data_IF_953354452375
#
_entry.id   IF_953354452375
#
_cell.length_a   1.000
_cell.length_b   1.000
_cell.length_c   1.000
_cell.angle_alpha   90.00
_cell.angle_beta   90.00
_cell.angle_gamma   90.00
#
_symmetry.space_group_name_H-M   'P 1'
#
loop_
_entity.id
_entity.type
_entity.pdbx_description
1 polymer ?
#
# COMPACT_ATOMS: atom_id res chain seq x y z
N UNK A 1 -4.03 17.10 19.47
CA UNK A 1 -3.39 15.55 19.11
C UNK A 1 -3.27 15.75 18.09
N UNK A 2 -1.17 14.93 17.75
CA UNK A 2 -0.65 14.81 16.97
C UNK A 2 -1.37 13.52 16.24
N UNK A 3 -1.24 12.87 15.09
CA UNK A 3 -1.93 12.51 13.97
C UNK A 3 -0.87 11.81 13.23
N UNK A 4 0.32 12.56 12.94
CA UNK A 4 1.12 12.60 11.87
C UNK A 4 2.17 11.08 12.14
N UNK A 5 2.64 10.83 11.25
CA UNK A 5 3.67 9.31 11.57
C UNK A 5 4.45 9.70 10.31
N UNK A 6 5.88 8.87 10.48
CA UNK A 6 6.79 8.71 9.59
C UNK A 6 7.36 7.14 9.73
N UNK A 7 7.20 6.91 8.63
CA UNK A 7 7.28 5.63 7.90
C UNK A 7 8.78 5.31 7.54
N UNK A 8 9.67 4.06 7.84
CA UNK A 8 10.89 3.70 7.64
C UNK A 8 11.83 3.49 8.26
N UNK A 9 13.00 3.26 8.63
CA UNK A 9 13.78 2.67 9.27
C UNK A 9 14.52 4.19 9.92
N UNK A 10 14.32 4.17 11.39
CA UNK A 10 14.82 4.37 12.53
C UNK A 10 16.08 4.68 12.69
N UNK A 11 16.68 5.53 12.91
CA UNK A 11 18.19 6.11 13.21
C UNK A 11 18.61 4.62 14.76
N UNK A 12 19.78 4.51 14.54
CA UNK A 12 19.99 3.45 15.53
C UNK A 12 20.51 4.46 17.05
N UNK A 13 21.09 5.94 16.40
CA UNK A 13 22.11 6.59 17.77
C UNK A 13 21.82 7.88 17.14
N UNK A 14 21.50 8.71 18.29
CA UNK A 14 21.06 9.78 18.03
C UNK A 14 22.61 10.63 17.81
N UNK A 15 23.34 11.18 17.11
CA UNK A 15 24.82 12.10 17.21
C UNK A 15 24.14 13.38 17.28
N UNK A 16 25.22 14.33 18.18
CA UNK A 16 24.55 15.67 17.89
C UNK A 16 26.81 15.91 17.74
N UNK A 17 26.85 17.66 17.50
CA UNK A 17 28.13 18.07 17.36
C UNK A 17 28.70 18.21 18.61
N UNK A 18 29.59 18.99 18.34
CA UNK A 18 30.16 19.72 19.25
C UNK A 18 28.97 21.13 20.27
N UNK A 19 28.56 21.98 19.32
CA UNK A 19 27.97 22.93 19.69
C UNK A 19 26.21 22.05 19.91
N UNK A 20 26.12 21.22 20.36
CA UNK A 20 24.57 20.46 20.63
C UNK A 20 23.45 20.22 19.19
N UNK A 21 24.20 20.33 18.04
CA UNK A 21 23.13 20.57 17.05
C UNK A 21 23.27 19.02 16.28
N UNK A 22 22.36 18.31 15.63
CA UNK A 22 21.65 17.41 15.16
C UNK A 22 22.56 16.87 14.10
N UNK A 23 23.52 16.27 13.97
CA UNK A 23 24.15 15.44 12.80
C UNK A 23 23.97 13.75 12.02
N UNK A 24 22.87 13.66 13.02
CA UNK A 24 22.40 11.79 12.53
C UNK A 24 21.95 12.03 11.05
N UNK A 25 22.24 11.40 10.25
CA UNK A 25 21.45 10.95 9.06
C UNK A 25 20.35 10.40 8.90
N UNK A 26 19.38 10.41 8.65
CA UNK A 26 17.78 10.22 8.65
C UNK A 26 18.01 9.00 7.48
N UNK A 27 17.69 8.21 7.45
CA UNK A 27 17.48 7.55 6.02
C UNK A 27 15.80 7.90 5.60
N UNK A 28 15.81 7.72 4.18
CA UNK A 28 14.39 8.74 3.69
C UNK A 28 13.29 7.85 4.43
N UNK A 29 12.52 8.71 4.88
CA UNK A 29 10.83 8.23 5.39
C UNK A 29 9.68 8.71 4.49
N UNK A 30 8.80 8.19 4.69
CA UNK A 30 7.35 8.16 4.34
C UNK A 30 6.46 9.67 5.18
N UNK A 31 6.96 10.17 5.10
CA UNK A 31 5.55 11.34 6.00
C UNK A 31 3.92 11.52 5.73
N UNK A 32 3.19 11.27 6.53
CA UNK A 32 2.18 10.80 6.25
C UNK A 32 1.10 11.97 7.78
N UNK A 33 0.29 12.65 7.16
CA UNK A 33 -0.50 13.41 8.42
C UNK A 33 -1.31 13.16 9.09
N UNK A 34 -1.90 11.34 8.87
CA UNK A 34 -2.42 10.47 9.55
C UNK A 34 -1.83 9.09 9.23
N UNK A 35 -2.16 7.98 10.31
CA UNK A 35 -1.92 6.80 10.28
C UNK A 35 -2.20 6.03 8.74
N UNK A 36 -2.62 6.53 7.90
CA UNK A 36 -3.92 6.13 6.74
C UNK A 36 -3.36 6.20 5.27
N UNK A 37 -3.13 5.15 4.61
CA UNK A 37 -2.44 5.23 3.24
C UNK A 37 -3.58 4.09 2.44
N UNK A 38 -4.30 4.70 1.24
CA UNK A 38 -4.82 4.00 0.22
C UNK A 38 -3.95 2.55 -0.58
N UNK A 39 -4.86 1.60 -0.26
CA UNK A 39 -3.86 0.29 -0.40
C UNK A 39 -3.81 0.29 -2.21
N UNK A 40 -2.92 -0.62 -3.24
CA UNK A 40 -2.39 -0.65 -3.88
C UNK A 40 -3.92 -1.16 -4.70
N UNK A 41 -3.73 -0.78 -5.73
CA UNK A 41 -4.91 -0.80 -6.69
C UNK A 41 -4.47 -0.40 -8.13
N UNK A 42 -4.46 -1.67 -9.33
CA UNK A 42 -4.11 -1.22 -10.29
C UNK A 42 -4.78 -0.37 -11.47
N UNK A 43 -4.04 0.66 -12.44
CA UNK A 43 -4.38 0.90 -13.36
C UNK A 43 -5.16 -0.37 -14.32
N UNK A 44 -5.74 0.12 -15.03
CA UNK A 44 -6.71 -1.47 -15.60
C UNK A 44 -7.77 -2.42 -14.39
N UNK A 45 -7.09 -2.24 -13.33
CA UNK A 45 -8.29 -3.20 -12.63
C UNK A 45 -9.50 -1.99 -12.15
N UNK A 46 -8.37 -1.03 -11.62
CA UNK A 46 -9.73 0.20 -11.33
C UNK A 46 -9.27 1.45 -12.59
N UNK A 47 -10.75 2.14 -12.67
CA UNK A 47 -10.58 3.07 -14.10
C UNK A 47 -9.67 4.63 -13.46
N UNK A 48 -9.19 5.61 -14.72
CA UNK A 48 -8.14 5.93 -14.70
C UNK A 48 -9.01 7.22 -13.53
N UNK A 49 -10.59 7.60 -14.00
CA UNK A 49 -11.28 8.52 -12.82
C UNK A 49 -11.48 7.95 -11.27
N UNK A 50 -11.12 6.67 -11.08
CA UNK A 50 -11.04 5.87 -9.84
C UNK A 50 -9.52 6.63 -8.96
N UNK A 51 -8.69 6.39 -10.06
CA UNK A 51 -7.25 6.74 -9.47
C UNK A 51 -7.02 8.01 -9.29
N UNK A 52 -7.41 9.12 -10.34
CA UNK A 52 -7.50 10.47 -10.36
C UNK A 52 -7.83 10.32 -8.71
N UNK A 53 -9.01 10.14 -8.41
CA UNK A 53 -9.97 10.67 -7.17
C UNK A 53 -9.02 10.16 -6.22
N UNK A 54 -8.29 9.21 -5.79
CA UNK A 54 -7.54 8.60 -4.70
C UNK A 54 -5.80 9.61 -4.96
N UNK A 55 -5.61 9.87 -5.94
CA UNK A 55 -4.15 10.61 -5.74
C UNK A 55 -4.72 12.33 -5.64
N UNK A 56 -6.05 12.90 -5.72
CA UNK A 56 -5.94 13.55 -5.40
C UNK A 56 -6.56 14.29 -4.11
N UNK A 57 -7.58 12.90 -3.76
CA UNK A 57 -7.71 13.16 -2.52
C UNK A 57 -5.72 12.60 -1.40
N UNK A 58 -5.25 11.75 -1.79
CA UNK A 58 -4.15 11.66 -0.62
C UNK A 58 -3.56 13.19 -0.89
N UNK A 59 -2.94 13.72 -1.73
CA UNK A 59 -2.67 15.03 -1.99
C UNK A 59 -3.00 15.92 -1.08
N UNK A 60 -4.27 16.35 -1.08
CA UNK A 60 -4.79 17.12 -0.41
C UNK A 60 -4.77 16.89 1.27
N UNK A 61 -4.84 15.53 1.21
CA UNK A 61 -5.10 15.03 3.34
C UNK A 61 -3.78 15.10 3.36
N UNK A 62 -2.57 15.11 2.90
CA UNK A 62 -1.24 14.33 2.80
C UNK A 62 -0.48 13.01 3.24
N UNK A 63 -1.78 12.07 2.73
CA UNK A 63 -1.20 11.00 2.56
C UNK A 63 -0.96 10.42 1.76
N UNK A 64 -0.74 8.93 1.63
CA UNK A 64 -0.26 8.36 0.03
C UNK A 64 -1.23 7.23 -0.25
N UNK A 65 -1.56 7.36 -1.63
CA UNK A 65 -1.81 6.41 -2.64
C UNK A 65 -1.15 5.54 -3.01
N UNK A 66 -1.21 4.46 -3.46
CA UNK A 66 -0.44 3.17 -4.26
C UNK A 66 -1.06 2.81 -5.32
N UNK A 67 0.09 2.80 -6.54
CA UNK A 67 -0.65 2.71 -8.27
C UNK A 67 -0.98 1.51 -8.24
N UNK A 68 -0.56 0.06 -7.53
CA UNK A 68 -1.02 -0.97 -7.52
C UNK A 68 0.10 -1.82 -8.75
N UNK A 69 0.56 -2.91 -9.20
CA UNK A 69 0.92 -3.58 -10.27
C UNK A 69 0.82 -2.94 -11.73
N UNK A 70 0.18 -1.92 -11.96
CA UNK A 70 -0.01 -1.64 -13.85
C UNK A 70 0.63 -0.30 -14.24
N UNK A 71 1.59 0.05 -13.62
CA UNK A 71 2.40 1.42 -13.72
C UNK A 71 1.44 2.51 -13.44
N UNK A 72 2.04 3.78 -13.95
CA UNK A 72 1.80 4.77 -13.37
C UNK A 72 1.27 5.54 -14.90
N UNK A 73 -0.46 6.07 -14.36
CA UNK A 73 -0.17 7.09 -15.57
C UNK A 73 -0.06 8.19 -16.07
N UNK A 74 0.32 8.97 -17.22
CA UNK A 74 0.88 10.15 -17.51
C UNK A 74 0.37 11.31 -16.73
N UNK A 75 -0.53 11.48 -16.84
CA UNK A 75 -1.27 12.48 -16.24
C UNK A 75 -1.64 12.68 -14.56
N UNK A 76 -0.51 11.62 -13.77
CA UNK A 76 -0.69 11.01 -12.33
C UNK A 76 0.44 11.24 -11.70
N UNK A 77 1.68 11.13 -12.74
CA UNK A 77 3.06 11.65 -11.93
C UNK A 77 2.99 13.18 -11.25
N UNK A 78 2.03 14.13 -11.82
CA UNK A 78 1.99 15.23 -10.71
C UNK A 78 2.10 15.22 -9.33
N UNK A 79 1.40 14.14 -8.83
CA UNK A 79 0.97 13.11 -7.47
C UNK A 79 1.90 12.54 -6.89
N UNK A 80 3.22 12.59 -7.77
CA UNK A 80 4.25 11.61 -6.76
C UNK A 80 4.89 11.74 -5.91
N UNK A 81 4.37 13.05 -4.77
CA UNK A 81 4.67 13.00 -3.27
C UNK A 81 3.91 12.27 -2.73
N UNK A 82 2.70 11.93 -3.06
CA UNK A 82 1.92 10.90 -2.44
C UNK A 82 1.46 10.04 -3.22
N UNK A 83 2.74 9.13 -3.67
CA UNK A 83 2.82 8.06 -4.55
C UNK A 83 3.42 6.99 -4.16
N UNK A 84 2.70 5.60 -4.23
CA UNK A 84 3.68 4.88 -3.69
C UNK A 84 3.35 3.84 -4.97
N UNK A 85 4.70 3.88 -6.03
CA UNK A 85 4.54 3.07 -6.83
C UNK A 85 5.35 1.88 -6.83
N UNK A 86 4.49 0.89 -7.02
CA UNK A 86 4.45 -0.72 -6.62
C UNK A 86 5.30 -1.70 -7.87
N UNK A 87 6.01 -2.52 -7.43
CA UNK A 87 6.71 -3.66 -8.12
C UNK A 87 6.16 -4.61 -8.07
N UNK A 88 5.59 -5.50 -9.18
CA UNK A 88 4.92 -6.75 -8.50
C UNK A 88 6.20 -7.99 -9.81
N UNK A 89 5.43 -9.29 -9.54
CA UNK A 89 6.33 -10.41 -10.23
C UNK A 89 5.94 -9.86 -11.82
N UNK A 90 4.91 -9.73 -12.62
CA UNK A 90 4.99 -8.92 -13.88
C UNK A 90 5.80 -7.55 -14.67
N UNK A 91 6.50 -7.03 -13.61
CA UNK A 91 7.07 -5.92 -13.64
C UNK A 91 6.17 -4.73 -15.01
N UNK A 92 5.04 -4.95 -15.14
CA UNK A 92 3.88 -4.04 -15.71
C UNK A 92 4.43 -2.66 -15.73
N UNK A 93 5.07 -2.05 -16.66
CA UNK A 93 5.46 -0.41 -17.00
C UNK A 93 5.96 0.21 -15.35
N UNK A 94 7.02 -0.80 -15.14
CA UNK A 94 8.17 -0.35 -14.50
C UNK A 94 9.26 0.07 -15.36
N UNK A 95 9.96 0.93 -15.36
CA UNK A 95 11.09 1.81 -15.89
C UNK A 95 11.28 2.96 -14.89
N UNK A 96 12.55 3.73 -15.10
CA UNK A 96 12.88 4.10 -14.06
C UNK A 96 12.50 5.63 -13.61
N UNK A 97 11.60 6.44 -14.74
CA UNK A 97 11.21 7.08 -14.20
C UNK A 97 9.78 6.92 -13.62
N UNK A 98 8.83 6.31 -13.96
CA UNK A 98 7.94 5.22 -13.00
C UNK A 98 8.53 5.42 -11.65
N UNK A 99 9.98 4.63 -11.06
CA UNK A 99 10.27 4.48 -9.74
C UNK A 99 10.92 5.74 -9.26
N UNK A 100 11.17 6.65 -10.29
CA UNK A 100 11.67 8.02 -9.37
C UNK A 100 10.34 8.56 -9.46
N UNK A 101 8.97 8.81 -9.73
CA UNK A 101 7.78 9.70 -9.52
C UNK A 101 7.27 9.23 -7.99
N UNK A 102 7.39 8.25 -7.72
CA UNK A 102 7.19 8.13 -6.43
C UNK A 102 7.39 8.41 -4.88
N UNK A 103 7.01 8.49 -4.19
CA UNK A 103 7.63 9.10 -2.52
C UNK A 103 8.43 7.39 -1.59
N UNK A 104 7.82 6.92 -2.49
CA UNK A 104 8.15 5.54 -1.83
C UNK A 104 8.13 3.96 -2.87
N UNK A 105 8.88 3.13 -3.35
CA UNK A 105 8.67 1.63 -3.64
C UNK A 105 8.18 0.53 -2.72
N UNK A 106 7.48 0.05 -3.17
CA UNK A 106 6.21 -0.64 -2.41
C UNK A 106 6.70 -2.58 -3.98
N UNK A 107 7.60 -2.95 -3.01
CA UNK A 107 7.99 -4.72 -3.77
C UNK A 107 6.34 -5.46 -3.14
N UNK A 108 5.67 -5.92 -4.26
CA UNK A 108 4.63 -6.91 -3.93
C UNK A 108 4.95 -8.27 -3.90
N UNK A 109 5.37 -8.90 -2.49
CA UNK A 109 5.36 -10.66 -2.81
C UNK A 109 4.10 -11.14 -2.54
N UNK A 110 2.97 -10.78 -2.50
CA UNK A 110 1.63 -11.29 -1.94
C UNK A 110 0.38 -9.75 -1.97
N UNK A 111 -0.95 -10.14 -1.52
CA UNK A 111 -1.91 -9.63 -0.88
C UNK A 111 -2.58 -10.65 -0.16
N UNK A 112 -3.29 -10.31 0.70
CA UNK A 112 -4.17 -11.06 2.10
C UNK A 112 -5.26 -11.63 1.27
N UNK A 113 -5.98 -10.82 0.25
CA UNK A 113 -7.09 -11.62 -0.24
C UNK A 113 -6.59 -12.78 -1.22
N UNK A 114 -5.59 -12.99 -1.63
CA UNK A 114 -5.34 -14.50 -2.77
C UNK A 114 -3.91 -14.94 -2.19
N UNK A 115 -3.59 -15.15 -0.99
CA UNK A 115 -1.99 -15.59 -1.01
C UNK A 115 -1.91 -16.89 -2.06
N UNK A 116 -0.57 -16.54 -2.31
CA UNK A 116 -0.47 -18.03 -3.08
C UNK A 116 -0.45 -17.89 -4.15
N UNK A 117 -1.81 -16.62 -4.84
CA UNK A 117 -2.43 -16.42 -6.16
C UNK A 117 -1.74 -15.43 -6.51
N UNK A 118 -1.05 -15.17 -8.21
CA UNK A 118 -0.81 -14.43 -8.44
C UNK A 118 -1.66 -12.84 -9.21
N UNK A 119 -1.18 -12.17 -10.44
CA UNK A 119 -2.43 -11.19 -10.40
C UNK A 119 -2.56 -11.45 -11.35
N UNK A 120 -3.83 -11.19 -12.54
CA UNK A 120 -4.52 -11.57 -13.92
C UNK A 120 -5.45 -10.23 -14.13
N UNK A 121 -5.24 -9.37 -14.76
CA UNK A 121 -6.10 -8.80 -15.95
C UNK A 121 -6.50 -9.18 -17.06
N UNK A 122 -7.63 -9.34 -17.30
CA UNK A 122 -7.70 -9.70 -18.51
C UNK A 122 -7.60 -9.36 -19.87
N UNK A 123 -7.65 -9.74 -20.75
CA UNK A 123 -6.96 -8.72 -22.16
C UNK A 123 -8.19 -7.68 -22.39
N UNK A 124 -9.56 -8.07 -22.12
CA UNK A 124 -10.95 -7.21 -22.61
C UNK A 124 -10.51 -5.86 -21.83
N UNK A 125 -9.55 -5.91 -20.43
CA UNK A 125 -9.18 -4.54 -20.02
C UNK A 125 -7.95 -3.82 -20.46
N UNK A 126 -6.74 -4.40 -20.97
CA UNK A 126 -6.05 -3.98 -21.63
C UNK A 126 -5.94 -3.06 -22.68
N UNK A 127 -6.53 -2.19 -23.06
CA UNK A 127 -7.08 -1.20 -24.26
C UNK A 127 -6.25 -0.18 -23.97
N UNK A 128 -5.84 0.79 -25.18
CA UNK A 128 -5.73 2.28 -25.22
C UNK A 128 -4.67 2.64 -24.20
N UNK A 129 -5.09 3.20 -23.04
CA UNK A 129 -3.54 3.72 -22.09
C UNK A 129 -3.43 3.12 -20.85
N UNK A 130 -4.45 2.06 -20.51
CA UNK A 130 -4.28 0.73 -20.36
C UNK A 130 -2.89 -0.49 -20.39
N UNK A 131 -2.68 -0.63 -21.91
CA UNK A 131 -2.02 -1.09 -22.62
C UNK A 131 -0.53 -0.44 -22.89
N UNK A 132 -0.58 1.23 -22.99
CA UNK A 132 1.01 1.93 -23.06
C UNK A 132 1.38 1.85 -21.68
N UNK A 133 0.55 2.30 -20.03
CA UNK A 133 1.08 2.58 -19.28
C UNK A 133 1.61 0.80 -19.05
N UNK A 134 0.80 -0.02 -18.83
CA UNK A 134 1.71 -1.64 -18.80
C UNK A 134 2.63 -1.99 -19.30
N UNK A 135 2.89 -1.32 -20.48
CA UNK A 135 4.10 -1.91 -21.74
C UNK A 135 3.55 -3.09 -22.15
N UNK A 136 2.29 -3.50 -22.58
CA UNK A 136 1.86 -4.96 -23.05
C UNK A 136 1.42 -4.57 -24.21
N UNK A 137 1.17 -5.61 -25.27
CA UNK A 137 -0.11 -5.28 -26.30
C UNK A 137 -1.48 -5.24 -25.88
N UNK A 138 -1.92 -4.43 -26.25
CA UNK A 138 -3.64 -4.52 -26.57
C UNK A 138 -4.25 -6.14 -26.47
N UNK A 139 -5.45 -6.34 -26.02
CA UNK A 139 -6.26 -7.57 -25.98
C UNK A 139 -5.24 -8.89 -25.33
N UNK A 140 -3.75 -8.67 -24.77
CA UNK A 140 -3.18 -9.46 -24.22
C UNK A 140 -3.48 -9.70 -22.72
N UNK A 141 -3.97 -10.97 -22.18
CA UNK A 141 -4.15 -11.01 -21.19
C UNK A 141 -2.43 -10.46 -20.27
N UNK A 142 -3.18 -9.56 -18.78
CA UNK A 142 -1.29 -9.06 -17.99
C UNK A 142 -1.70 -10.64 -16.96
N UNK A 143 -0.40 -11.46 -17.05
CA UNK A 143 -0.78 -12.14 -16.01
C UNK A 143 1.14 -11.79 -15.05
N UNK A 144 0.56 -11.97 -14.00
CA UNK A 144 1.29 -11.46 -13.04
C UNK A 144 2.47 -12.58 -11.96
N UNK A 145 3.13 -13.86 -11.96
CA UNK A 145 3.25 -14.73 -11.49
C UNK A 145 3.19 -14.60 -10.15
N UNK A 146 2.64 -15.76 -9.41
CA UNK A 146 2.66 -15.60 -7.88
C UNK A 146 4.34 -15.38 -7.18
N UNK A 147 5.15 -16.43 -7.70
CA UNK A 147 6.78 -15.90 -7.19
C UNK A 147 6.98 -15.05 -8.38
N UNK A 148 8.47 -14.13 -7.76
CA UNK A 148 9.10 -13.43 -8.61
C UNK A 148 10.24 -14.57 -9.72
N UNK A 149 10.54 -14.15 -10.65
CA UNK A 149 11.30 -15.37 -11.25
C UNK A 149 12.86 -14.82 -10.89
N UNK A 150 12.80 -13.96 -10.18
CA UNK A 150 14.55 -13.29 -9.52
C UNK A 150 14.50 -13.40 -7.71
N UNK A 151 13.10 -13.75 -7.48
CA UNK A 151 13.38 -14.14 -6.07
C UNK A 151 13.03 -15.15 -5.22
N UNK A 152 13.89 -15.96 -4.95
CA UNK A 152 14.06 -17.69 -4.18
C UNK A 152 13.81 -17.47 -2.79
N UNK A 153 14.91 -16.86 -2.33
CA UNK A 153 15.41 -17.05 -0.72
C UNK A 153 15.09 -15.34 -0.60
N UNK A 154 15.67 -15.03 0.93
CA UNK A 154 15.79 -13.86 1.68
C UNK A 154 16.57 -12.76 1.00
N UNK A 155 18.13 -13.51 0.18
CA UNK A 155 19.34 -12.78 -0.41
C UNK A 155 18.72 -12.53 -1.53
N UNK A 156 17.85 -13.07 -2.80
CA UNK A 156 17.79 -12.64 -3.73
C UNK A 156 16.20 -11.68 -3.42
N UNK A 157 15.45 -11.30 -2.14
CA UNK A 157 14.81 -10.28 -2.07
C UNK A 157 15.69 -9.00 -1.97
N UNK A 158 16.91 -9.14 -0.67
CA UNK A 158 17.95 -7.83 -0.55
C UNK A 158 18.50 -7.63 -1.68
N UNK A 159 18.68 -8.56 -3.20
CA UNK A 159 18.83 -8.00 -4.08
C UNK A 159 18.25 -7.15 -4.74
N UNK A 160 17.34 -7.25 -5.19
CA UNK A 160 16.05 -6.63 -5.51
C UNK A 160 15.91 -5.17 -4.42
N UNK A 161 15.61 -5.40 -2.92
CA UNK A 161 15.72 -3.94 -2.76
C UNK A 161 17.01 -3.05 -2.84
N UNK A 162 17.98 -3.53 -2.67
CA UNK A 162 19.11 -3.26 -3.00
C UNK A 162 19.28 -2.59 -4.52
N UNK A 163 18.60 -3.13 -5.22
CA UNK A 163 19.02 -2.50 -6.71
C UNK A 163 18.16 -1.22 -7.11
N UNK A 164 16.63 -1.75 -6.27
CA UNK A 164 15.56 -0.33 -6.25
C UNK A 164 16.31 0.86 -5.33
N UNK A 165 17.05 1.22 -4.22
CA UNK A 165 17.26 1.82 -3.64
C UNK A 165 18.61 2.45 -4.12
N UNK A 166 19.20 1.90 -5.41
CA UNK A 166 20.07 2.15 -6.15
C UNK A 166 20.20 2.68 -7.13
N UNK A 167 18.75 2.53 -7.67
CA UNK A 167 17.79 2.97 -8.91
C UNK A 167 17.21 4.14 -8.39
N UNK A 168 17.02 4.38 -7.26
CA UNK A 168 16.53 5.79 -6.63
C UNK A 168 17.89 6.57 -6.09
N UNK A 169 18.70 5.97 -5.86
CA UNK A 169 19.91 7.04 -5.21
C UNK A 169 19.62 6.94 -4.07
N UNK A 170 19.41 6.18 -3.30
CA UNK A 170 19.10 6.15 -1.94
C UNK A 170 17.95 7.39 -1.37
N UNK A 171 17.10 7.66 -2.09
CA UNK A 171 16.39 8.59 -1.91
C UNK A 171 14.96 8.46 -1.50
N UNK A 172 14.75 6.96 -1.55
CA UNK A 172 13.05 6.53 -1.81
C UNK A 172 13.26 5.64 -0.74
N UNK A 173 12.46 5.11 0.30
CA UNK A 173 12.11 4.20 1.43
C UNK A 173 11.36 2.83 0.53
N UNK A 174 11.93 1.41 0.71
CA UNK A 174 11.28 0.69 0.28
C UNK A 174 10.55 -0.28 1.18
N UNK A 175 9.31 -0.68 0.62
CA UNK A 175 8.23 -1.45 1.27
C UNK A 175 8.29 -3.00 0.65
N UNK A 176 8.23 -3.75 1.05
CA UNK A 176 8.39 -4.97 1.46
C UNK A 176 6.47 -5.66 1.56
N UNK A 177 5.33 -5.61 0.73
CA UNK A 177 4.18 -6.23 1.10
C UNK A 177 3.77 -7.79 0.43
N UNK A 178 3.63 -7.97 2.23
CA UNK A 178 3.26 -9.78 2.19
C UNK A 178 2.01 -10.12 2.50
N UNK A 179 1.35 -11.16 2.17
CA UNK A 179 0.40 -11.45 2.51
C UNK A 179 0.58 -12.04 3.99
N UNK A 180 -0.91 -12.09 4.76
CA UNK A 180 -0.57 -12.49 6.53
C UNK A 180 -1.53 -14.20 6.03
N UNK A 181 0.27 -15.04 6.32
CA UNK A 181 -0.34 -16.23 6.48
C UNK A 181 0.74 -17.25 7.34
N UNK A 182 1.03 -18.39 7.62
CA UNK A 182 1.86 -19.31 8.07
C UNK A 182 3.56 -18.63 8.10
N UNK A 183 3.88 -18.92 8.99
CA UNK A 183 5.43 -18.28 9.46
C UNK A 183 5.46 -16.54 9.18
N UNK A 184 3.89 -15.84 9.09
CA UNK A 184 4.34 -14.39 8.82
C UNK A 184 5.76 -14.07 9.86
N UNK A 185 5.86 -13.94 10.92
CA UNK A 185 6.71 -13.61 11.58
C UNK A 185 8.14 -13.61 11.06
N UNK A 186 8.79 -14.85 10.90
CA UNK A 186 9.99 -15.09 10.87
C UNK A 186 10.46 -14.70 8.69
N UNK A 187 8.98 -14.69 8.10
CA UNK A 187 9.35 -14.06 7.24
C UNK A 187 9.86 -12.43 7.15
N UNK A 188 8.64 -11.58 8.26
CA UNK A 188 8.89 -10.42 8.63
C UNK A 188 10.23 -9.99 9.06
N UNK A 189 10.57 -10.98 9.60
CA UNK A 189 11.56 -10.74 10.05
C UNK A 189 12.92 -11.36 9.33
N UNK A 190 13.07 -11.99 8.42
CA UNK A 190 13.95 -11.91 7.39
C UNK A 190 13.76 -10.50 6.25
N UNK A 191 12.67 -10.39 6.04
CA UNK A 191 12.29 -8.99 5.15
C UNK A 191 13.15 -7.85 6.09
N UNK A 192 12.57 -7.67 7.35
CA UNK A 192 13.80 -6.25 7.63
C UNK A 192 15.27 -6.57 7.65
N UNK A 193 15.84 -8.33 7.92
CA UNK A 193 17.13 -8.23 8.09
C UNK A 193 17.82 -7.74 6.37
N UNK A 194 16.69 -7.82 5.67
CA UNK A 194 17.06 -8.14 3.75
C UNK A 194 17.21 -6.79 3.31
N UNK A 195 16.95 -5.83 4.60
CA UNK A 195 16.81 -4.11 4.36
C UNK A 195 15.86 -3.48 3.86
N UNK A 196 15.01 -4.08 4.09
CA UNK A 196 13.27 -2.87 3.72
C UNK A 196 13.58 -2.07 5.37
N UNK A 197 12.86 -1.01 4.12
CA UNK A 197 12.59 0.32 5.55
C UNK A 197 10.83 0.04 5.85
N UNK A 198 10.05 -0.34 5.58
CA UNK A 198 9.03 -0.76 5.88
C UNK A 198 8.67 -2.16 5.66
N UNK A 199 7.72 -2.99 5.99
CA UNK A 199 6.63 -3.99 5.99
C UNK A 199 5.72 -3.82 5.73
N UNK A 200 4.52 -3.85 4.65
CA UNK A 200 3.28 -3.98 4.72
C UNK A 200 2.30 -5.74 4.73
N UNK A 201 2.03 -6.03 6.07
CA UNK A 201 1.72 -6.82 6.00
C UNK A 201 -0.56 -6.74 5.69
N UNK A 202 -0.58 -7.98 4.53
CA UNK A 202 -1.57 -8.11 4.23
C UNK A 202 -2.94 -8.74 4.63
N UNK A 203 -3.73 -8.93 5.83
CA UNK A 203 -4.60 -9.78 6.59
C UNK A 203 -5.39 -10.37 5.24
N UNK A 204 -6.12 -11.48 6.04
CA UNK A 204 -7.30 -11.95 5.04
C UNK A 204 -8.50 -11.53 4.99
N UNK A 205 -9.70 -11.54 4.52
CA UNK A 205 -10.82 -10.93 4.02
C UNK A 205 -10.29 -9.49 3.37
N UNK A 206 -8.79 -9.40 2.74
CA UNK A 206 -8.22 -8.43 2.01
C UNK A 206 -9.83 -8.08 0.84
N UNK A 207 -10.00 -6.85 0.25
CA UNK A 207 -10.54 -6.76 -0.73
C UNK A 207 -10.06 -7.23 -2.05
N UNK A 208 -10.75 -7.89 -2.45
CA UNK A 208 -10.69 -8.07 -4.28
C UNK A 208 -11.43 -8.64 -4.62
N UNK A 209 -12.53 -8.27 -5.80
CA UNK A 209 -13.22 -9.00 -6.48
C UNK A 209 -12.67 -10.40 -7.49
N UNK A 210 -11.45 -9.93 -7.71
CA UNK A 210 -10.88 -11.32 -8.50
C UNK A 210 -10.50 -12.43 -7.68
N UNK A 211 -10.47 -12.26 -6.20
CA UNK A 211 -9.92 -13.75 -5.69
C UNK A 211 -11.04 -15.10 -5.59
N UNK A 212 -10.67 -15.72 -5.45
CA UNK A 212 -11.43 -17.08 -5.59
C UNK A 212 -12.28 -17.17 -4.28
N UNK A 213 -13.11 -17.36 -4.20
CA UNK A 213 -13.94 -17.07 -2.67
C UNK A 213 -13.50 -18.03 -1.56
N UNK A 214 -12.98 -19.34 -1.56
CA UNK A 214 -12.22 -20.31 -0.73
C UNK A 214 -11.08 -20.10 -0.09
N UNK A 215 -9.82 -19.14 -1.18
CA UNK A 215 -8.76 -18.94 -0.99
C UNK A 215 -9.26 -17.28 -0.40
N UNK A 216 -9.52 -16.61 -0.66
CA UNK A 216 -10.06 -15.07 -0.08
C UNK A 216 -10.37 -15.59 1.62
N UNK A 217 -11.76 -16.45 2.07
CA UNK A 217 -11.73 -16.72 2.75
C UNK A 217 -11.57 -17.69 4.00
N UNK A 218 -10.65 -18.38 3.68
CA UNK A 218 -10.03 -19.61 4.24
C UNK A 218 -8.22 -19.78 4.59
N UNK A 219 -7.33 -18.74 3.41
CA UNK A 219 -5.54 -19.30 3.47
C UNK A 219 -5.45 -18.21 4.48
N UNK A 220 -5.32 -16.89 4.01
CA UNK A 220 -4.97 -15.76 5.21
C UNK A 220 -5.06 -16.04 6.64
N UNK A 221 -4.78 -15.46 7.68
CA UNK A 221 -4.60 -15.28 8.54
C UNK A 221 -5.31 -14.18 9.10
N UNK A 222 -6.40 -13.47 10.16
CA UNK A 222 -6.33 -12.13 10.37
C UNK A 222 -5.57 -11.11 10.62
N UNK A 223 -5.56 -10.29 10.30
CA UNK A 223 -4.45 -9.07 10.43
C UNK A 223 -4.15 -8.84 11.73
N UNK A 224 -4.76 -8.63 12.79
CA UNK A 224 -4.41 -8.40 14.67
C UNK A 224 -3.87 -9.62 14.67
N UNK A 225 -4.15 -10.92 14.42
CA UNK A 225 -2.99 -12.05 15.26
C UNK A 225 -1.70 -11.89 13.95
N UNK A 226 -1.47 -11.71 12.65
CA UNK A 226 0.07 -11.35 12.08
C UNK A 226 0.48 -10.10 12.76
N UNK A 227 0.03 -9.09 13.19
CA UNK A 227 0.57 -8.03 13.58
C UNK A 227 1.38 -7.94 14.98
N UNK A 228 0.05 -8.47 15.71
CA UNK A 228 0.91 -8.38 16.93
C UNK A 228 1.98 -10.35 17.29
N UNK A 229 2.06 -11.07 16.37
CA UNK A 229 3.00 -12.14 16.09
C UNK A 229 4.09 -11.46 15.18
N UNK A 230 3.81 -10.81 14.52
CA UNK A 230 5.35 -10.04 13.69
C UNK A 230 5.99 -8.45 14.72
N UNK A 231 5.16 -7.65 15.65
CA UNK A 231 5.36 -6.93 16.01
C UNK A 231 6.43 -7.52 17.37
N UNK A 232 6.08 -8.49 17.80
CA UNK A 232 6.34 -9.45 18.83
C UNK A 232 7.78 -9.97 18.81
N UNK A 233 7.42 -10.65 17.86
CA UNK A 233 8.99 -11.22 16.77
C UNK A 233 10.37 -10.45 16.20
N UNK A 234 9.56 -8.75 15.73
CA UNK A 234 10.85 -7.73 15.81
C UNK A 234 11.19 -7.07 17.01
N UNK A 235 10.86 -7.22 18.39
CA UNK A 235 11.08 -6.85 19.46
C UNK A 235 12.10 -7.78 19.72
N UNK A 236 11.42 -9.00 19.60
CA UNK A 236 12.48 -10.26 20.87
C UNK A 236 13.97 -10.74 19.86
N UNK A 237 13.49 -10.13 18.56
CA UNK A 237 15.12 -10.06 17.94
C UNK A 237 15.90 -8.76 17.81
N UNK A 238 15.01 -7.73 18.60
CA UNK A 238 15.85 -6.37 18.81
C UNK A 238 15.90 -5.25 17.47
N UNK A 239 15.32 -5.77 16.30
CA UNK A 239 15.43 -5.28 15.31
C UNK A 239 13.61 -4.03 14.69
N UNK A 240 12.67 -4.67 15.55
CA UNK A 240 11.72 -3.39 15.37
C UNK A 240 11.78 -1.99 14.74
N UNK A 241 12.97 -1.67 15.74
CA UNK A 241 13.18 -0.35 15.26
C UNK A 241 14.12 -0.08 13.87
N UNK A 242 13.89 -1.03 13.03
CA UNK A 242 15.03 -1.22 11.67
C UNK A 242 13.82 -1.08 10.48
N UNK A 243 12.52 -1.29 10.91
CA UNK A 243 11.59 -1.39 9.81
C UNK A 243 10.49 -0.40 10.54
N UNK A 244 9.50 0.30 9.73
CA UNK A 244 7.71 0.61 9.62
C UNK A 244 6.81 -0.43 9.57
N UNK A 245 6.17 -0.83 10.17
CA UNK A 245 4.70 -1.88 9.86
C UNK A 245 3.50 -1.16 9.23
N UNK A 246 3.00 -1.72 8.38
CA UNK A 246 1.77 -1.14 7.39
C UNK A 246 1.36 -1.98 7.87
N UNK A 247 -0.20 -2.18 8.75
CA UNK A 247 -1.36 -3.57 8.39
C UNK A 247 -2.01 -2.82 7.18
N UNK A 248 -2.65 -4.06 6.72
CA UNK A 248 -3.69 -4.14 5.62
C UNK A 248 -4.52 -5.45 5.95
N UNK A 249 -5.54 -5.07 5.42
CA UNK A 249 -7.23 -6.30 5.17
C UNK A 249 -7.97 -6.25 6.50
N UNK A 250 -9.34 -5.99 5.74
CA UNK A 250 -10.38 -5.71 6.72
C UNK A 250 -10.65 -4.39 7.97
N UNK A 251 -9.56 -3.28 7.38
CA UNK A 251 -9.36 -2.43 8.38
C UNK A 251 -10.90 -1.62 7.49
N UNK A 252 -11.91 -1.20 8.34
CA UNK A 252 -12.83 -0.22 7.98
C UNK A 252 -13.51 0.51 8.91
N UNK A 253 -12.88 0.51 9.76
CA UNK A 253 -13.12 2.36 10.56
C UNK A 253 -11.75 2.48 11.25
N UNK A 254 -11.99 3.97 11.86
CA UNK A 254 -11.17 4.53 12.69
C UNK A 254 -10.70 3.73 13.71
N UNK A 255 -11.59 2.87 14.06
CA UNK A 255 -11.12 1.90 15.47
C UNK A 255 -10.89 0.61 15.17
N UNK A 256 -10.76 0.21 14.07
CA UNK A 256 -9.49 -0.89 13.32
C UNK A 256 -8.35 0.09 13.67
N UNK A 257 -8.12 1.04 13.30
CA UNK A 257 -6.81 1.44 12.72
C UNK A 257 -6.20 1.88 14.39
N UNK A 258 -7.13 2.29 15.20
CA UNK A 258 -6.27 2.28 16.43
C UNK A 258 -5.98 1.47 17.25
N UNK A 259 -6.81 0.64 16.76
CA UNK A 259 -6.56 -0.95 17.46
C UNK A 259 -5.02 -1.03 16.69
N UNK A 260 -5.03 -1.35 15.40
CA UNK A 260 -3.71 -1.61 14.78
C UNK A 260 -2.54 -1.34 14.84
N UNK A 261 -2.79 0.40 15.50
CA UNK A 261 -1.67 0.70 15.78
C UNK A 261 -1.23 0.36 17.46
N UNK A 262 -2.21 0.47 18.36
CA UNK A 262 -2.08 -0.52 19.09
C UNK A 262 -1.22 -1.97 19.66
N UNK A 263 -1.81 -2.78 18.60
CA UNK A 263 -1.08 -3.89 18.08
C UNK A 263 0.45 -4.10 17.59
N UNK A 264 0.80 -2.70 17.35
CA UNK A 264 2.12 -2.82 16.78
C UNK A 264 2.58 -2.41 15.23
N UNK A 265 0.92 -1.47 14.46
CA UNK A 265 1.21 -1.22 13.29
C UNK A 265 1.57 0.70 13.62
N UNK A 266 2.81 1.03 12.54
CA UNK A 266 3.01 2.30 12.61
C UNK A 266 1.98 3.32 11.49
N UNK A 267 1.23 2.05 10.83
CA UNK A 267 0.19 2.67 9.82
C UNK A 267 -0.92 1.36 8.95
N UNK A 268 -1.82 2.18 8.53
CA UNK A 268 -2.90 1.50 8.39
C UNK A 268 -3.05 1.44 6.69
N UNK A 269 -3.21 0.58 6.02
CA UNK A 269 -3.80 0.42 4.53
C UNK A 269 -5.16 0.05 4.33
N UNK A 270 -5.85 0.64 3.27
CA UNK A 270 -7.37 1.02 3.70
C UNK A 270 -7.92 0.52 1.86
N UNK A 271 -8.51 -0.37 1.61
CA UNK A 271 -8.56 -0.30 -0.36
C UNK A 271 -10.32 -0.40 -0.53
N UNK A 272 -11.09 -1.76 0.36
CA UNK A 272 -12.67 -1.24 0.13
C UNK A 272 -13.18 0.01 0.71
N UNK A 273 -12.80 -0.15 1.77
CA UNK A 273 -13.38 1.31 2.16
C UNK A 273 -13.63 2.60 1.84
N UNK A 274 -12.02 2.46 1.26
CA UNK A 274 -12.06 3.95 0.03
C UNK A 274 -12.75 3.75 -1.43
N UNK A 275 -12.90 2.77 -1.91
CA UNK A 275 -14.15 2.44 -3.03
C UNK A 275 -15.45 2.72 -2.39
N UNK A 276 -15.83 2.04 -1.02
CA UNK A 276 -17.22 2.33 -0.83
C UNK A 276 -17.46 4.16 -0.51
N UNK A 277 -16.52 4.64 -0.21
CA UNK A 277 -16.75 6.07 0.32
C UNK A 277 -17.17 6.62 -1.38
N UNK A 278 -16.43 6.17 -2.44
CA UNK A 278 -16.14 6.74 -3.67
C UNK A 278 -17.43 6.09 -4.32
N UNK A 279 -18.49 4.74 -4.02
CA UNK A 279 -19.44 4.92 -4.28
C UNK A 279 -19.93 3.02 -4.71
N UNK A 280 -18.54 2.77 -4.37
CA UNK A 280 -18.58 0.79 -4.92
C UNK A 280 -19.85 0.22 -3.86
N UNK A 281 -20.66 -1.05 -4.34
CA UNK A 281 -21.87 -1.04 -3.55
C UNK A 281 -21.63 -2.78 -3.45
N UNK A 282 -20.04 -3.22 -3.93
CA UNK A 282 -20.05 -4.29 -2.97
C UNK A 282 -20.45 -5.74 -3.84
N UNK A 283 -20.49 -5.74 -5.18
CA UNK A 283 -21.34 -6.28 -5.89
C UNK A 283 -20.40 -7.43 -6.28
N UNK A 284 -19.47 -7.20 -6.21
CA UNK A 284 -18.02 -8.31 -6.29
C UNK A 284 -18.35 -8.59 -8.24
N UNK A 285 -18.33 -7.87 -9.12
CA UNK A 285 -17.83 -8.32 -10.37
C UNK A 285 -17.14 -7.35 -11.56
N UNK A 286 -16.18 -6.97 -10.00
CA UNK A 286 -14.73 -6.28 -10.58
C UNK A 286 -13.92 -7.10 -11.79
N UNK A 287 -13.57 -8.34 -11.62
CA UNK A 287 -13.24 -9.04 -12.97
C UNK A 287 -14.06 -8.80 -14.16
N UNK A 288 -15.10 -8.58 -14.58
CA UNK A 288 -15.77 -8.85 -15.21
C UNK A 288 -15.98 -7.37 -16.54
N UNK A 289 -15.36 -6.64 -15.97
CA UNK A 289 -14.66 -5.16 -16.45
C UNK A 289 -16.50 -4.24 -16.76
N UNK A 290 -17.59 -5.08 -16.12
CA UNK A 290 -19.16 -4.43 -16.06
C UNK A 290 -19.26 -3.63 -15.08
N UNK A 291 -18.01 -3.08 -14.06
CA UNK A 291 -18.47 -2.02 -12.62
C UNK A 291 -19.76 -0.74 -13.44
N UNK A 292 -21.20 -1.12 -12.32
CA UNK A 292 -22.02 -0.06 -13.36
C UNK A 292 -21.55 1.11 -12.48
N UNK A 293 -20.77 1.62 -11.57
CA UNK A 293 -20.27 2.65 -10.69
C UNK A 293 -19.07 2.97 -11.36
N UNK A 294 -18.43 2.70 -12.18
CA UNK A 294 -17.47 3.38 -12.87
C UNK A 294 -16.12 3.22 -12.38
N UNK A 295 -16.08 2.02 -11.61
CA UNK A 295 -14.72 2.07 -10.80
C UNK A 295 -14.07 1.32 -11.06
N UNK A 296 -14.72 0.17 -11.42
CA UNK A 296 -13.41 -1.56 -11.79
C UNK A 296 -13.50 -1.76 -13.30
N UNK A 297 -13.78 -0.49 -14.14
CA UNK A 297 -14.26 -0.42 -15.46
C UNK A 297 -13.20 -0.15 -16.46
N UNK A 298 -12.70 -0.05 -18.11
CA UNK A 298 -12.62 0.71 -18.95
C UNK A 298 -13.58 0.83 -19.71
N UNK A 299 -14.60 0.38 -19.93
CA UNK A 299 -15.67 0.60 -20.70
C UNK A 299 -15.94 2.34 -20.27
N UNK A 300 -15.56 3.34 -21.78
CA UNK A 300 -16.24 4.83 -21.70
C UNK A 300 -17.34 4.80 -21.09
N UNK A 301 -18.61 4.14 -21.52
CA UNK A 301 -19.80 4.19 -21.00
C UNK A 301 -19.93 4.23 -19.14
N UNK A 302 -19.52 3.67 -18.91
CA UNK A 302 -19.10 3.03 -17.63
C UNK A 302 -18.39 4.37 -16.77
N UNK A 303 -16.89 4.27 -17.35
CA UNK A 303 -16.30 5.39 -16.52
C UNK A 303 -16.58 6.39 -16.07
N UNK A 304 -17.28 7.58 -17.37
CA UNK A 304 -17.95 8.43 -16.71
C UNK A 304 -18.99 8.48 -15.73
N UNK A 305 -19.81 7.73 -15.16
CA UNK A 305 -19.98 7.21 -14.01
C UNK A 305 -19.75 7.78 -12.98
N UNK A 306 -18.26 7.64 -13.08
CA UNK A 306 -17.37 7.95 -11.62
C UNK A 306 -17.02 9.44 -12.09
N UNK A 307 -17.39 10.48 -11.00
CA UNK A 307 -16.63 11.85 -11.45
C UNK A 307 -15.78 11.95 -10.09
N UNK A 308 -14.56 12.40 -10.95
CA UNK A 308 -13.45 12.71 -10.01
C UNK A 308 -13.49 13.02 -9.08
N UNK A 309 -14.52 14.47 -9.36
CA UNK A 309 -14.21 15.46 -8.04
C UNK A 309 -15.44 14.67 -7.25
N UNK A 310 -16.47 14.31 -7.74
CA UNK A 310 -16.95 13.84 -6.22
C UNK A 310 -16.34 12.91 -5.94
N UNK A 311 -15.73 11.96 -6.05
CA UNK A 311 -14.94 10.44 -5.90
C UNK A 311 -13.51 11.09 -4.71
N UNK A 312 -13.03 12.09 -4.90
CA UNK A 312 -11.91 13.26 -4.50
C UNK A 312 -12.87 13.82 -2.92
N UNK A 313 -14.13 14.36 -3.29
CA UNK A 313 -14.22 14.94 -2.04
C UNK A 313 -15.13 13.71 -1.23
N UNK A 314 -15.68 12.89 -1.60
CA UNK A 314 -16.17 11.54 -0.81
C UNK A 314 -14.99 10.94 0.23
N UNK A 315 -13.52 11.01 -0.49
CA UNK A 315 -12.49 10.28 -0.18
C UNK A 315 -12.12 11.09 1.10
N UNK A 316 -12.02 12.49 1.03
CA UNK A 316 -11.32 14.11 1.82
C UNK A 316 -12.28 13.68 2.85
N UNK A 317 -13.84 13.71 2.79
CA UNK A 317 -14.88 13.61 3.93
C UNK A 317 -14.51 12.50 4.58
N UNK A 318 -14.12 11.02 4.24
CA UNK A 318 -14.26 9.69 4.99
C UNK A 318 -12.75 10.27 6.06
N UNK A 319 -12.01 10.41 5.34
CA UNK A 319 -10.55 10.51 5.97
C UNK A 319 -10.66 11.71 7.04
N UNK A 320 -10.83 12.52 6.90
CA UNK A 320 -11.56 13.73 7.90
C UNK A 320 -12.10 13.49 9.00
N UNK A 321 -13.17 12.63 9.01
CA UNK A 321 -14.18 12.15 9.61
C UNK A 321 -13.34 10.92 10.44
N UNK A 322 -12.71 10.20 9.98
CA UNK A 322 -11.43 9.23 10.60
C UNK A 322 -10.30 9.79 11.34
N UNK A 323 -9.63 10.98 11.07
CA UNK A 323 -8.74 11.65 11.68
C UNK A 323 -9.36 12.31 12.91
N UNK A 324 -10.46 12.98 12.68
CA UNK A 324 -11.46 13.50 13.98
C UNK A 324 -11.76 11.79 15.36
N UNK A 325 -11.86 10.95 14.43
CA UNK A 325 -12.36 10.15 15.64
C UNK A 325 -11.43 9.23 16.32
N UNK A 326 -10.05 9.28 15.57
CA UNK A 326 -9.03 8.93 16.08
C UNK A 326 -8.10 9.94 17.12
N UNK A 327 -8.51 11.07 16.80
CA UNK A 327 -8.17 12.29 18.04
C UNK A 327 -8.99 11.68 18.95
N UNK A 328 -10.41 11.53 19.18
CA UNK A 328 -11.10 11.17 19.94
C UNK A 328 -10.75 10.28 20.86
N UNK A 329 -10.61 9.31 20.27
CA UNK A 329 -10.15 8.07 20.82
C UNK A 329 -8.97 7.90 21.61
N UNK A 330 -7.80 8.88 20.80
CA UNK A 330 -6.58 9.52 21.69
C UNK A 330 -6.71 9.86 23.11
N UNK A 331 -7.30 11.13 22.86
CA UNK A 331 -7.77 11.82 23.86
C UNK A 331 -8.58 10.96 25.28
N UNK A 332 -9.43 10.09 24.97
CA UNK A 332 -9.83 9.03 26.08
C UNK A 332 -9.04 7.99 26.21
N UNK A 333 -8.06 7.64 25.60
CA UNK A 333 -7.10 7.43 26.01
C UNK A 333 -5.65 7.96 26.79
N UNK A 334 -6.08 9.21 26.58
CA UNK A 334 -4.74 10.18 27.23
C UNK A 334 -4.02 10.45 26.58
N UNK A 335 -3.42 10.32 25.22
CA UNK A 335 -2.84 10.22 24.18
C UNK A 335 -2.55 11.17 23.92
N UNK A 336 -1.45 11.77 23.22
CA UNK A 336 -1.66 12.90 22.35
C UNK A 336 -0.81 13.19 21.29
N UNK A 337 0.23 12.34 21.19
CA UNK A 337 0.31 11.34 19.87
C UNK A 337 0.42 10.26 19.17
N UNK A 338 -0.08 9.86 18.48
CA UNK A 338 -0.14 8.69 17.53
C UNK A 338 1.21 7.65 17.83
N UNK A 339 2.00 8.22 17.60
CA UNK A 339 3.80 7.49 18.22
C UNK A 339 4.04 7.25 19.22
N UNK A 340 3.14 7.36 20.03
CA UNK A 340 2.94 7.10 21.95
C UNK A 340 2.02 5.91 21.98
N UNK A 341 1.70 5.52 21.26
CA UNK A 341 0.47 4.57 21.22
C UNK A 341 1.13 2.90 20.84
#
# INVERSE_FOLDING_TARGET
>A
METRVFLGKKPERIRRDAQGRLITELTPQLELSMPVLFSAMSYGSISFNAHESLARAAEALGICYNTGEGGLHEDLYRYGRNTITQVASGRFGVHEDYLMAGAAIEIKMGQGAKPGIGGHLPGAKIVGDVSRTRMIPEGSDAISPAPHHDIYSIEDLRQLICSLKEATQYRKPVIVKVAAVHNIAAIASGIARGGADIIAIDGFRGGTGAAPTRIRDNVGIPIELALAAVDQRLREEGIRNQVSLIAGGSIRSSADVVKAVALGADACYIGTAALIAMGCHLCRTCQSGRCAWGIATQRPELVKRLDPDEGTERLINLMTAWKHEIMEIMGGMGINSIEAM
#
